data_IF_322214764697
#
_entry.id   IF_322214764697
#
_cell.length_a   1.000
_cell.length_b   1.000
_cell.length_c   1.000
_cell.angle_alpha   90.00
_cell.angle_beta   90.00
_cell.angle_gamma   90.00
#
_symmetry.space_group_name_H-M   'P 1'
#
loop_
_entity.id
_entity.type
_entity.pdbx_description
1 polymer ?
#
# COMPACT_ATOMS: atom_id res chain seq x y z
N UNK A 1 10.52 23.67 -20.84
CA UNK A 1 10.28 22.05 -20.02
C UNK A 1 8.90 21.81 -19.57
N UNK A 2 8.17 21.03 -20.71
CA UNK A 2 7.10 20.71 -20.45
C UNK A 2 6.59 19.77 -19.24
N UNK A 3 5.93 20.26 -18.67
CA UNK A 3 5.35 19.39 -17.70
C UNK A 3 4.16 18.66 -18.32
N UNK A 4 4.66 17.41 -18.63
CA UNK A 4 3.82 16.61 -19.52
C UNK A 4 2.13 16.72 -18.55
N UNK A 5 1.42 17.10 -19.03
CA UNK A 5 -0.22 17.04 -18.43
C UNK A 5 -0.11 15.89 -17.96
N UNK A 6 -0.20 15.44 -16.82
CA UNK A 6 -1.03 14.24 -16.37
C UNK A 6 -2.55 13.86 -16.77
N UNK A 7 -3.26 13.44 -17.71
CA UNK A 7 -4.13 13.02 -18.22
C UNK A 7 -5.18 12.92 -17.26
N UNK A 8 -6.10 13.49 -17.61
CA UNK A 8 -6.98 13.13 -15.86
C UNK A 8 -8.02 11.61 -15.73
N UNK A 9 -7.80 11.36 -17.13
CA UNK A 9 -8.53 9.84 -17.33
C UNK A 9 -6.92 8.66 -16.65
N UNK A 10 -6.10 9.45 -16.99
CA UNK A 10 -4.91 8.20 -15.67
C UNK A 10 -4.79 8.52 -14.29
N UNK A 11 -5.03 9.51 -13.85
CA UNK A 11 -5.38 9.89 -12.46
C UNK A 11 -6.38 9.07 -12.07
N UNK A 12 -7.68 9.44 -12.69
CA UNK A 12 -8.52 8.51 -11.99
C UNK A 12 -8.44 6.65 -11.93
N UNK A 13 -8.03 6.36 -12.98
CA UNK A 13 -7.39 5.35 -12.83
C UNK A 13 -6.48 4.39 -12.49
N UNK A 14 -5.45 5.41 -12.18
CA UNK A 14 -4.55 5.25 -10.98
C UNK A 14 -5.29 4.96 -9.68
N UNK A 15 -6.41 5.91 -9.13
CA UNK A 15 -6.98 6.15 -8.12
C UNK A 15 -7.74 5.13 -7.82
N UNK A 16 -8.23 4.10 -9.01
CA UNK A 16 -9.46 2.80 -8.83
C UNK A 16 -8.42 2.26 -8.61
N UNK A 17 -6.92 2.18 -9.20
CA UNK A 17 -6.53 0.73 -9.40
C UNK A 17 -5.72 0.68 -8.20
N UNK A 18 -5.07 1.78 -7.31
CA UNK A 18 -5.08 2.22 -5.60
C UNK A 18 -6.03 1.56 -4.61
N UNK A 19 -6.98 1.52 -4.86
CA UNK A 19 -8.14 1.27 -4.39
C UNK A 19 -8.30 -0.42 -4.32
N UNK A 20 -8.34 -0.58 -5.82
CA UNK A 20 -8.67 -2.36 -6.10
C UNK A 20 -7.48 -2.84 -5.23
N UNK A 21 -5.90 -2.34 -5.92
CA UNK A 21 -5.14 -3.07 -5.24
C UNK A 21 -5.23 -2.96 -3.51
N UNK A 22 -5.45 -2.21 -2.41
CA UNK A 22 -5.97 -1.88 -1.20
C UNK A 22 -6.50 -3.19 -0.64
N UNK A 23 -8.06 -3.66 -1.75
CA UNK A 23 -8.62 -4.76 -1.41
C UNK A 23 -7.89 -5.76 -1.65
N UNK A 24 -7.21 -6.13 -2.33
CA UNK A 24 -5.97 -7.33 -2.69
C UNK A 24 -5.27 -7.68 -1.05
N UNK A 25 -4.68 -6.55 -1.37
CA UNK A 25 -3.42 -6.27 -0.08
C UNK A 25 -4.12 -6.98 1.61
N UNK A 26 -5.24 -6.02 2.02
CA UNK A 26 -6.30 -6.08 2.78
C UNK A 26 -6.56 -7.98 3.30
N UNK A 27 -7.03 -8.53 1.93
CA UNK A 27 -7.48 -9.81 1.91
C UNK A 27 -6.04 -10.98 2.40
N UNK A 28 -5.05 -10.39 1.62
CA UNK A 28 -3.81 -11.39 1.61
C UNK A 28 -3.35 -11.22 3.20
N UNK A 29 -3.41 -10.16 3.84
CA UNK A 29 -2.96 -9.81 5.13
C UNK A 29 -3.96 -10.61 6.56
N UNK A 30 -5.23 -10.82 6.03
CA UNK A 30 -5.99 -11.50 6.52
C UNK A 30 -5.71 -13.13 6.09
N UNK A 31 -5.20 -13.49 5.15
CA UNK A 31 -5.02 -14.98 5.14
C UNK A 31 -3.75 -15.34 5.99
N UNK A 32 -2.84 -14.30 5.73
CA UNK A 32 -1.11 -14.64 6.50
C UNK A 32 -1.68 -14.29 7.85
N UNK A 33 -2.59 -13.08 8.97
CA UNK A 33 -2.88 -13.59 10.08
C UNK A 33 -3.68 -14.48 10.30
N UNK A 34 -4.47 -15.35 9.40
CA UNK A 34 -5.09 -16.70 9.68
C UNK A 34 -4.40 -17.88 9.89
N UNK A 35 -3.08 -18.22 8.81
CA UNK A 35 -2.35 -18.92 8.88
C UNK A 35 -0.99 -18.80 9.93
N UNK A 36 -0.97 -17.68 10.41
CA UNK A 36 -0.32 -17.36 11.49
C UNK A 36 -0.82 -18.40 12.90
N UNK A 37 -2.05 -17.59 13.13
CA UNK A 37 -2.87 -18.32 14.22
C UNK A 37 -3.42 -19.68 14.35
N UNK A 38 -3.50 -20.39 12.73
CA UNK A 38 -3.92 -21.74 12.74
C UNK A 38 -2.39 -22.29 12.84
N UNK A 39 -1.22 -22.00 12.92
CA UNK A 39 -0.16 -22.31 12.92
C UNK A 39 0.38 -22.25 14.47
N UNK A 40 -0.20 -21.37 15.40
CA UNK A 40 -0.36 -21.09 16.96
C UNK A 40 -0.91 -22.15 17.36
N UNK A 41 -2.31 -22.50 16.71
CA UNK A 41 -3.16 -23.72 17.63
C UNK A 41 -2.80 -24.86 17.05
N UNK A 42 -1.96 -25.05 16.15
CA UNK A 42 -1.75 -26.55 15.84
C UNK A 42 -0.71 -27.22 16.83
N UNK A 43 -0.07 -26.53 17.82
CA UNK A 43 0.76 -26.76 18.25
C UNK A 43 2.59 -26.86 17.81
N UNK A 44 2.53 -26.82 16.75
CA UNK A 44 3.72 -26.69 15.81
C UNK A 44 4.44 -25.72 15.48
N UNK A 45 3.95 -24.29 16.28
CA UNK A 45 4.89 -23.21 16.14
C UNK A 45 6.18 -23.22 16.96
N UNK A 46 6.33 -23.86 18.15
CA UNK A 46 7.36 -24.33 18.76
C UNK A 46 8.70 -25.37 18.53
N UNK A 47 7.96 -26.01 16.87
CA UNK A 47 8.79 -26.78 15.87
C UNK A 47 9.84 -26.13 15.02
N UNK A 48 11.30 -26.34 14.55
CA UNK A 48 12.00 -25.82 14.21
C UNK A 48 11.43 -25.33 12.95
N UNK A 49 10.52 -26.11 11.86
CA UNK A 49 9.35 -25.62 10.77
C UNK A 49 8.48 -24.98 10.80
N UNK A 50 8.10 -24.71 12.30
CA UNK A 50 6.90 -23.87 12.32
C UNK A 50 7.84 -22.48 12.43
N UNK A 51 8.82 -22.38 13.44
CA UNK A 51 9.01 -21.24 13.27
C UNK A 51 9.65 -20.48 12.15
N UNK A 52 10.21 -21.44 11.40
CA UNK A 52 10.54 -21.05 9.96
C UNK A 52 9.45 -20.76 9.34
N UNK A 53 8.30 -21.01 9.55
CA UNK A 53 7.21 -20.47 9.04
C UNK A 53 6.88 -19.87 9.35
N UNK A 54 6.67 -19.42 10.56
CA UNK A 54 6.00 -18.16 11.25
C UNK A 54 7.00 -16.73 11.14
N UNK A 55 8.24 -17.27 10.72
CA UNK A 55 9.04 -15.94 10.13
C UNK A 55 8.76 -14.99 8.66
N UNK A 56 8.52 -16.63 8.28
CA UNK A 56 7.97 -16.21 6.64
C UNK A 56 6.86 -15.38 6.74
N UNK A 57 5.87 -15.66 7.31
CA UNK A 57 4.64 -14.97 7.70
C UNK A 57 4.86 -13.73 8.35
N UNK A 58 5.68 -13.40 9.11
CA UNK A 58 6.02 -12.10 9.78
C UNK A 58 6.67 -11.00 9.07
N UNK A 59 6.79 -11.58 8.11
CA UNK A 59 7.83 -10.80 6.93
C UNK A 59 6.81 -10.29 6.28
N UNK A 60 6.17 -11.44 5.87
CA UNK A 60 4.89 -10.78 4.73
C UNK A 60 4.15 -10.06 5.55
N UNK A 61 3.72 -9.89 6.50
CA UNK A 61 2.81 -9.43 7.59
C UNK A 61 2.90 -8.04 7.53
N UNK A 62 4.76 -7.73 7.65
CA UNK A 62 5.44 -6.24 7.67
C UNK A 62 5.09 -5.37 6.61
N UNK A 63 5.71 -6.65 5.26
CA UNK A 63 5.74 -5.78 4.24
C UNK A 63 4.28 -5.42 3.91
N UNK A 64 3.03 -6.32 4.11
CA UNK A 64 1.74 -5.98 3.90
C UNK A 64 1.30 -4.96 4.26
N UNK A 65 1.50 -4.91 6.05
CA UNK A 65 1.45 -3.40 6.84
C UNK A 65 1.99 -2.50 5.95
N UNK A 66 2.85 -2.59 5.31
CA UNK A 66 3.84 -1.27 5.19
C UNK A 66 2.84 -0.96 3.81
N UNK A 67 3.20 -1.89 2.98
CA UNK A 67 2.04 -1.42 1.49
C UNK A 67 0.89 -0.88 1.39
N UNK A 68 -0.25 -1.36 2.64
CA UNK A 68 -1.46 -0.43 2.94
C UNK A 68 -1.23 0.76 3.25
N UNK A 69 0.11 1.22 4.41
CA UNK A 69 -0.49 2.55 5.11
C UNK A 69 0.38 3.50 4.04
N UNK A 70 1.63 2.86 3.04
CA UNK A 70 1.41 3.76 1.76
C UNK A 70 0.16 3.91 0.77
N UNK A 71 -0.48 2.93 0.31
CA UNK A 71 -1.65 2.84 -0.24
C UNK A 71 -2.97 4.08 0.47
N UNK A 72 -2.56 3.69 1.79
CA UNK A 72 -3.75 5.08 2.11
C UNK A 72 -3.45 6.46 2.48
N UNK A 73 -1.55 6.58 2.69
CA UNK A 73 -1.51 7.76 1.99
C UNK A 73 -1.73 8.55 0.85
N UNK A 74 -1.27 8.02 -0.05
CA UNK A 74 -1.46 8.47 -1.24
C UNK A 74 -3.02 8.62 -1.45
N UNK A 75 -4.04 7.69 -1.48
CA UNK A 75 -5.17 8.04 -1.11
C UNK A 75 -5.61 8.99 -0.41
N UNK A 76 -5.38 9.52 0.86
CA UNK A 76 -5.47 10.48 1.92
C UNK A 76 -5.36 11.63 1.03
N UNK A 77 -4.20 11.36 0.42
CA UNK A 77 -3.28 13.05 -0.23
C UNK A 77 -4.20 13.54 -1.39
N UNK A 78 -4.66 12.20 -2.29
CA UNK A 78 -5.72 12.77 -3.47
C UNK A 78 -6.53 13.18 -2.47
N UNK A 79 -7.09 12.75 -2.50
CA UNK A 79 -8.17 13.67 -1.57
C UNK A 79 -8.37 14.26 -0.65
N UNK A 80 -6.92 14.99 0.48
CA UNK A 80 -6.98 16.37 0.49
C UNK A 80 -6.67 17.47 -0.30
N UNK A 81 -6.27 17.08 -1.43
CA UNK A 81 -5.72 17.68 -2.81
C UNK A 81 -7.06 18.28 -3.53
N UNK A 82 -7.29 17.20 -3.62
CA UNK A 82 -9.17 17.64 -3.98
C UNK A 82 -10.01 18.58 -3.34
N UNK A 83 -9.74 18.20 -2.29
CA UNK A 83 -10.86 19.41 -1.26
C UNK A 83 -10.28 20.58 -1.07
N UNK A 84 -9.09 20.56 -1.52
CA UNK A 84 -8.03 22.04 -1.68
C UNK A 84 -8.50 23.06 -2.90
N UNK A 85 -8.66 22.26 -3.91
CA UNK A 85 -9.23 22.44 -4.91
C UNK A 85 -10.46 22.60 -5.94
N UNK A 86 -11.18 22.57 -5.30
CA UNK A 86 -12.97 21.77 -6.28
C UNK A 86 -12.58 22.49 -7.52
N UNK A 87 -12.05 23.55 -8.01
CA UNK A 87 -12.48 24.07 -9.49
C UNK A 87 -10.80 23.29 -10.18
N UNK A 88 -10.19 22.79 -9.84
CA UNK A 88 -9.75 21.74 -10.70
C UNK A 88 -8.20 22.79 -11.18
N UNK A 89 -7.15 23.63 -10.79
CA UNK A 89 -6.22 23.69 -11.24
C UNK A 89 -5.23 23.61 -10.98
N UNK A 90 -5.20 22.21 -11.20
CA UNK A 90 -4.23 20.90 -10.80
C UNK A 90 -2.91 20.78 -10.99
N UNK A 91 -2.35 21.98 -11.51
CA UNK A 91 -1.27 22.12 -12.11
C UNK A 91 -0.26 22.39 -11.02
N UNK A 92 -0.93 23.28 -10.10
CA UNK A 92 -0.07 24.70 -9.05
C UNK A 92 0.38 22.91 -7.52
N UNK A 93 -0.40 21.84 -7.57
CA UNK A 93 -1.01 20.88 -6.39
C UNK A 93 0.05 19.67 -7.19
N UNK A 94 0.38 19.29 -8.18
CA UNK A 94 1.84 18.52 -8.53
C UNK A 94 3.12 18.86 -8.08
N UNK A 95 2.96 20.16 -7.96
CA UNK A 95 4.11 20.54 -7.70
C UNK A 95 5.03 20.34 -6.27
N UNK A 96 3.84 20.24 -5.28
CA UNK A 96 3.63 19.41 -3.76
C UNK A 96 3.52 18.52 -3.46
N UNK A 97 3.96 17.44 -3.90
CA UNK A 97 4.26 15.83 -3.99
C UNK A 97 5.22 15.86 -2.63
N UNK A 98 5.21 15.48 -1.92
CA UNK A 98 6.26 14.79 -1.02
C UNK A 98 7.36 14.15 -1.53
N UNK A 99 8.72 14.28 -1.50
CA UNK A 99 9.31 13.28 -2.49
C UNK A 99 9.57 12.15 -1.71
N UNK A 100 9.14 11.06 -2.39
CA UNK A 100 9.20 9.41 -1.93
C UNK A 100 10.30 9.32 -2.17
N UNK A 101 11.78 9.32 -1.27
CA UNK A 101 12.85 8.31 -1.49
C UNK A 101 12.28 6.89 -1.92
N UNK A 102 12.34 6.40 -2.77
CA UNK A 102 12.34 4.86 -3.65
C UNK A 102 13.89 4.59 -3.11
N UNK A 103 13.84 3.24 -1.73
CA UNK A 103 15.32 3.00 -1.71
C UNK A 103 15.78 1.88 -2.71
N UNK A 104 17.49 2.57 -2.95
CA UNK A 104 17.47 1.32 -4.12
C UNK A 104 17.98 -0.06 -3.55
N UNK A 105 16.94 -0.93 -4.19
CA UNK A 105 17.20 -2.37 -4.44
C UNK A 105 18.83 -2.73 -4.38
N UNK A 106 19.94 -3.04 -3.81
CA UNK A 106 20.99 -3.36 -4.16
C UNK A 106 21.10 -4.58 -3.76
#
# INVERSE_FOLDING_TARGET
>A
MNMAKMDIGNAVDAVSSLRALRVVLTDDLDDIENSIYDLGQSGRADSNGGMDELKVYCVARAALYSGLASINEVLGWVHLMAEKDPEGNAADLLQSLPTVTVPSIN
#
